data_IF_308941965177
#
_entry.id   IF_308941965177
#
_cell.length_a   1.000
_cell.length_b   1.000
_cell.length_c   1.000
_cell.angle_alpha   90.00
_cell.angle_beta   90.00
_cell.angle_gamma   90.00
#
_symmetry.space_group_name_H-M   'P 1'
#
loop_
_entity.id
_entity.type
_entity.pdbx_description
1 polymer ?
#
# COMPACT_ATOMS: atom_id res chain seq x y z
N UNK A 1 -13.50 -5.88 -22.85
CA UNK A 1 -12.89 -6.02 -21.80
C UNK A 1 -14.29 -5.86 -20.56
N UNK A 2 -14.98 -7.06 -20.02
CA UNK A 2 -15.65 -6.88 -18.59
C UNK A 2 -14.92 -5.64 -18.14
N UNK A 3 -14.93 -4.51 -17.77
CA UNK A 3 -14.87 -3.88 -16.30
C UNK A 3 -15.22 -3.40 -15.26
N UNK A 4 -16.31 -4.07 -15.57
CA UNK A 4 -17.66 -4.10 -14.26
C UNK A 4 -17.34 -4.63 -12.39
N UNK A 5 -17.22 -3.66 -11.80
CA UNK A 5 -17.47 -4.27 -10.42
C UNK A 5 -18.96 -4.55 -9.77
N UNK A 6 -19.48 -5.62 -9.26
CA UNK A 6 -20.53 -5.39 -8.88
C UNK A 6 -20.77 -6.36 -7.47
N UNK A 7 -21.59 -5.52 -6.31
CA UNK A 7 -21.77 -5.85 -5.47
C UNK A 7 -23.52 -6.08 -5.29
N UNK A 8 -23.83 -7.61 -5.45
CA UNK A 8 -24.87 -7.88 -5.43
C UNK A 8 -25.51 -7.48 -4.30
N UNK A 9 -25.18 -7.69 -2.85
CA UNK A 9 -26.21 -7.33 -1.62
C UNK A 9 -26.19 -5.83 -1.96
N UNK A 10 -25.79 -4.69 -1.74
CA UNK A 10 -25.92 -3.53 -2.01
C UNK A 10 -26.83 -3.24 -3.22
N UNK A 11 -26.90 -3.54 -4.18
CA UNK A 11 -27.44 -3.54 -5.45
C UNK A 11 -26.73 -2.43 -6.27
N UNK A 12 -25.12 -2.57 -6.25
CA UNK A 12 -24.54 -1.69 -6.76
C UNK A 12 -23.84 -2.21 -7.85
N UNK A 13 -23.88 -1.45 -8.54
CA UNK A 13 -22.84 -1.99 -10.27
C UNK A 13 -22.24 -0.65 -10.52
N UNK A 14 -21.00 -1.21 -10.36
CA UNK A 14 -20.06 0.05 -11.45
C UNK A 14 -19.52 -0.59 -12.71
N UNK A 15 -20.28 -0.09 -14.11
CA UNK A 15 -19.91 -0.74 -15.00
C UNK A 15 -18.75 -0.80 -15.75
N UNK A 16 -18.25 0.53 -15.02
CA UNK A 16 -16.61 0.90 -15.70
C UNK A 16 -15.58 1.29 -14.29
N UNK A 17 -14.76 0.31 -14.10
CA UNK A 17 -14.00 0.43 -13.23
C UNK A 17 -12.11 0.11 -14.01
N UNK A 18 -11.82 1.29 -15.03
CA UNK A 18 -10.83 1.37 -15.55
C UNK A 18 -9.39 0.58 -14.74
N UNK A 19 -8.47 0.39 -15.00
CA UNK A 19 -7.06 -0.42 -14.25
C UNK A 19 -6.05 1.00 -14.59
N UNK A 20 -6.23 1.71 -16.03
CA UNK A 20 -4.71 2.49 -16.03
C UNK A 20 -5.68 3.31 -17.41
N UNK A 21 -5.21 4.53 -17.52
CA UNK A 21 -5.24 5.71 -18.21
C UNK A 21 -4.41 5.87 -19.18
N UNK A 22 -4.40 6.46 -20.42
CA UNK A 22 -3.09 7.02 -21.90
C UNK A 22 -3.33 8.40 -21.32
N UNK A 23 -1.91 8.56 -20.75
CA UNK A 23 -1.36 10.39 -21.51
C UNK A 23 -0.22 10.43 -22.33
N UNK A 24 -0.41 11.21 -23.35
CA UNK A 24 0.85 11.31 -24.24
C UNK A 24 1.04 9.87 -25.04
N UNK A 25 0.82 8.78 -24.78
CA UNK A 25 1.21 7.22 -25.40
C UNK A 25 1.53 6.56 -24.30
N UNK A 26 1.53 7.31 -22.74
CA UNK A 26 2.21 6.39 -22.20
C UNK A 26 0.72 5.92 -20.49
N UNK A 27 1.10 4.50 -20.49
CA UNK A 27 -0.26 4.00 -19.87
C UNK A 27 0.20 4.00 -18.23
N UNK A 28 -0.67 4.99 -17.39
CA UNK A 28 -0.55 5.59 -16.42
C UNK A 28 -1.39 4.39 -15.40
N UNK A 29 -1.50 3.32 -14.56
CA UNK A 29 -2.08 2.90 -13.68
C UNK A 29 -2.51 3.83 -12.24
N UNK A 30 -3.74 3.62 -12.32
CA UNK A 30 -5.04 4.26 -11.09
C UNK A 30 -4.28 3.76 -10.12
N UNK A 31 -3.65 2.46 -10.04
CA UNK A 31 -2.87 2.31 -8.54
C UNK A 31 -1.66 3.03 -8.12
N UNK A 32 -0.80 3.19 -9.07
CA UNK A 32 0.14 4.24 -8.96
C UNK A 32 -0.07 5.19 -8.58
N UNK A 33 -1.07 6.06 -8.94
CA UNK A 33 -1.52 7.30 -8.87
C UNK A 33 -2.18 7.68 -7.31
N UNK A 34 -3.37 6.31 -6.77
CA UNK A 34 -3.41 6.71 -5.64
C UNK A 34 -2.29 6.42 -4.63
N UNK A 35 -1.44 5.50 -4.91
CA UNK A 35 0.05 5.18 -4.47
C UNK A 35 0.81 6.26 -3.80
N UNK A 36 0.81 7.03 -4.97
CA UNK A 36 1.72 8.67 -5.26
C UNK A 36 0.61 9.68 -4.58
N UNK A 37 -0.80 9.88 -4.58
CA UNK A 37 -1.52 10.67 -3.65
C UNK A 37 -1.28 10.41 -2.25
N UNK A 38 -1.98 8.97 -1.84
CA UNK A 38 -1.49 8.15 -0.34
C UNK A 38 -0.27 9.17 -0.12
N UNK A 39 0.87 8.81 -0.50
CA UNK A 39 2.93 9.41 -0.04
C UNK A 39 2.33 10.85 0.45
N UNK A 40 2.09 11.34 -0.53
CA UNK A 40 1.90 13.06 -0.65
C UNK A 40 1.23 13.38 0.22
N UNK A 41 0.04 12.88 0.92
CA UNK A 41 -0.92 13.03 1.48
C UNK A 41 -0.24 12.73 3.11
N UNK A 42 0.26 11.74 3.10
CA UNK A 42 0.94 10.97 4.20
C UNK A 42 2.04 12.54 4.71
N UNK A 43 2.97 12.38 3.70
CA UNK A 43 4.25 13.29 4.08
C UNK A 43 3.40 14.94 4.34
N UNK A 44 2.50 15.09 3.96
CA UNK A 44 1.80 16.02 4.19
C UNK A 44 1.79 16.71 5.26
N UNK A 45 0.81 15.64 5.86
CA UNK A 45 0.30 15.83 7.24
C UNK A 45 1.35 15.36 8.38
N UNK A 46 2.33 14.42 8.45
CA UNK A 46 3.76 14.54 8.94
C UNK A 46 3.93 15.78 8.75
N UNK A 47 4.36 16.51 7.98
CA UNK A 47 4.83 18.29 8.16
C UNK A 47 4.21 19.17 8.65
N UNK A 48 2.37 19.17 8.44
CA UNK A 48 1.77 19.95 9.75
C UNK A 48 2.04 19.33 10.76
N UNK A 49 1.69 18.07 11.15
CA UNK A 49 2.04 17.56 13.03
C UNK A 49 3.53 17.70 13.11
N UNK A 50 3.80 17.52 12.68
CA UNK A 50 6.02 18.22 13.24
C UNK A 50 5.45 19.52 13.11
N UNK A 51 5.35 20.90 12.40
CA UNK A 51 4.71 22.41 12.66
C UNK A 51 4.00 22.04 13.78
N UNK A 52 3.09 21.44 14.07
CA UNK A 52 2.61 21.44 15.21
C UNK A 52 2.73 21.32 16.91
N UNK A 53 3.87 20.33 16.29
CA UNK A 53 4.73 19.76 17.45
C UNK A 53 6.01 20.80 17.96
N UNK A 54 6.26 21.85 16.87
CA UNK A 54 7.44 22.80 17.28
C UNK A 54 8.90 22.20 16.96
N UNK A 55 8.30 20.96 16.11
CA UNK A 55 9.84 19.95 15.60
C UNK A 55 10.02 20.57 13.99
N UNK A 56 11.33 20.13 13.21
CA UNK A 56 11.53 20.88 12.53
C UNK A 56 11.13 19.88 11.16
N UNK A 57 10.26 21.14 10.16
CA UNK A 57 9.51 20.30 9.02
C UNK A 57 10.03 19.28 8.26
N UNK A 58 11.47 20.18 7.78
CA UNK A 58 12.37 19.63 6.73
C UNK A 58 12.87 18.16 7.24
N UNK A 59 13.39 18.25 8.37
CA UNK A 59 13.77 16.87 9.15
C UNK A 59 13.04 15.54 8.70
N UNK A 60 11.73 15.86 8.48
CA UNK A 60 10.45 15.05 8.23
C UNK A 60 10.60 14.48 6.84
N UNK A 61 10.56 15.46 5.82
CA UNK A 61 10.39 15.30 4.67
C UNK A 61 11.67 14.82 4.19
N UNK A 62 13.46 15.23 4.74
CA UNK A 62 14.71 14.60 3.90
C UNK A 62 14.43 13.10 4.94
N UNK A 63 13.46 12.86 5.82
CA UNK A 63 13.49 11.38 6.60
C UNK A 63 12.65 10.36 5.37
N UNK A 64 11.63 11.44 5.01
CA UNK A 64 10.70 10.92 3.78
C UNK A 64 11.64 10.31 2.88
N UNK A 65 12.05 11.09 2.00
CA UNK A 65 12.82 10.83 0.96
C UNK A 65 13.96 9.35 1.08
N UNK A 66 14.53 9.92 2.07
CA UNK A 66 15.67 8.82 2.54
C UNK A 66 15.32 7.62 2.77
N UNK A 67 14.43 7.18 3.07
CA UNK A 67 13.64 6.35 3.29
C UNK A 67 12.97 5.32 1.99
N UNK A 68 12.04 6.53 1.85
CA UNK A 68 11.79 5.73 0.15
C UNK A 68 12.69 5.32 -0.56
N UNK A 69 14.02 6.07 -0.82
CA UNK A 69 15.11 5.82 -1.84
C UNK A 69 15.51 4.34 -1.00
N UNK A 70 16.19 4.46 0.00
CA UNK A 70 16.45 3.62 0.98
C UNK A 70 15.57 1.89 0.80
N UNK A 71 14.41 2.15 0.92
CA UNK A 71 13.39 1.25 1.10
C UNK A 71 13.46 0.72 -0.30
N UNK A 72 13.67 1.35 -1.30
CA UNK A 72 13.53 1.14 -2.81
C UNK A 72 14.51 0.30 -3.45
N UNK A 73 16.07 0.34 -3.13
CA UNK A 73 17.23 -0.27 -3.07
C UNK A 73 17.01 -1.31 -1.93
N UNK A 74 16.81 -1.72 -1.19
CA UNK A 74 16.20 -2.38 0.14
C UNK A 74 15.09 -3.33 -0.13
N UNK A 75 14.56 -3.01 -0.84
CA UNK A 75 13.42 -4.15 -1.96
C UNK A 75 14.04 -4.81 -3.41
N UNK A 76 15.02 -4.11 -3.88
CA UNK A 76 15.69 -4.70 -4.82
C UNK A 76 17.05 -5.00 -4.43
N UNK A 77 17.54 -5.11 -3.35
CA UNK A 77 18.50 -5.97 -3.41
C UNK A 77 18.22 -6.95 -2.39
N UNK A 78 17.30 -7.26 -2.04
CA UNK A 78 16.94 -8.46 -0.97
C UNK A 78 16.31 -9.59 -1.86
N UNK A 79 15.82 -8.62 -3.17
CA UNK A 79 14.79 -9.82 -4.53
C UNK A 79 16.01 -10.70 -4.69
N UNK A 80 17.21 -9.35 -5.45
CA UNK A 80 17.81 -9.69 -5.63
C UNK A 80 19.08 -10.64 -5.32
N UNK A 81 18.97 -10.67 -4.20
CA UNK A 81 19.65 -12.17 -3.12
C UNK A 81 19.02 -13.26 -3.27
N UNK A 82 17.82 -13.46 -2.91
CA UNK A 82 16.48 -14.47 -2.82
C UNK A 82 16.52 -14.75 -4.94
N UNK A 83 16.80 -14.13 -5.65
CA UNK A 83 16.55 -14.75 -6.99
C UNK A 83 17.84 -14.76 -8.04
N UNK A 84 19.06 -14.98 -7.00
CA UNK A 84 20.44 -14.97 -7.59
C UNK A 84 20.79 -15.66 -9.05
N UNK A 85 19.97 -17.18 -9.23
CA UNK A 85 20.32 -17.14 -10.40
C UNK A 85 19.55 -16.80 -11.63
N UNK A 86 18.94 -15.66 -11.30
CA UNK A 86 18.41 -14.60 -12.42
C UNK A 86 19.25 -13.33 -12.89
N UNK A 87 20.58 -13.15 -12.14
CA UNK A 87 21.27 -12.20 -11.82
C UNK A 87 22.93 -12.49 -11.99
N UNK A 88 23.03 -13.47 -11.92
CA UNK A 88 24.35 -14.43 -12.05
C UNK A 88 24.82 -14.09 -13.37
N UNK A 89 24.37 -14.35 -14.57
CA UNK A 89 24.72 -14.03 -15.85
C UNK A 89 24.63 -12.42 -16.28
N UNK A 90 24.02 -11.56 -15.52
CA UNK A 90 23.80 -10.08 -15.86
C UNK A 90 23.48 -9.48 -14.41
N UNK A 91 24.50 -9.09 -13.57
CA UNK A 91 24.44 -8.41 -12.81
C UNK A 91 23.79 -6.79 -12.50
N UNK A 92 24.12 -6.10 -14.20
CA UNK A 92 23.37 -5.48 -14.47
C UNK A 92 22.35 -4.72 -14.18
N UNK A 93 21.19 -5.93 -14.48
CA UNK A 93 19.83 -5.97 -14.60
C UNK A 93 19.33 -6.10 -13.41
N UNK A 94 20.20 -5.88 -11.90
CA UNK A 94 19.83 -5.55 -10.66
C UNK A 94 19.37 -4.09 -10.99
N UNK A 95 19.85 -3.16 -11.39
CA UNK A 95 19.56 -1.84 -11.26
C UNK A 95 18.18 -1.39 -12.57
N UNK A 96 18.02 -2.12 -13.19
CA UNK A 96 16.71 -2.26 -14.03
C UNK A 96 15.37 -2.16 -13.22
N UNK A 97 15.03 -1.45 -12.46
CA UNK A 97 13.76 -1.14 -11.64
C UNK A 97 12.37 -1.55 -12.35
N UNK A 98 12.48 -1.32 -13.87
CA UNK A 98 11.65 -1.63 -14.86
C UNK A 98 11.20 -2.79 -15.10
N UNK A 99 11.53 -3.82 -14.85
CA UNK A 99 11.89 -5.30 -15.26
C UNK A 99 10.60 -6.10 -13.84
N UNK A 100 10.47 -4.66 -12.79
CA UNK A 100 10.16 -6.00 -11.60
C UNK A 100 10.30 -6.41 -11.20
N UNK A 101 10.38 -7.30 -9.36
CA UNK A 101 11.19 -8.01 -8.85
C UNK A 101 11.52 -6.84 -7.61
N UNK A 102 10.68 -6.83 -6.81
CA UNK A 102 10.74 -6.07 -5.67
C UNK A 102 10.40 -6.96 -4.76
N UNK A 103 11.27 -6.64 -3.14
CA UNK A 103 10.38 -8.02 -2.32
C UNK A 103 10.14 -6.93 -1.40
N UNK A 104 8.74 -6.95 -0.51
CA UNK A 104 8.36 -5.97 0.56
C UNK A 104 9.09 -5.93 1.59
N UNK A 105 9.79 -6.99 2.09
CA UNK A 105 10.41 -7.06 3.44
C UNK A 105 11.64 -6.56 3.49
N UNK A 106 12.67 -6.69 2.04
CA UNK A 106 13.36 -5.74 1.89
C UNK A 106 13.47 -4.12 1.55
N UNK A 107 11.95 -3.78 1.14
CA UNK A 107 12.00 -2.40 1.64
C UNK A 107 11.80 -1.78 2.63
N UNK A 108 11.02 -2.61 3.57
CA UNK A 108 10.81 -2.67 4.60
C UNK A 108 11.82 -2.27 5.70
N UNK A 109 13.15 -3.01 5.78
CA UNK A 109 14.50 -2.84 6.17
C UNK A 109 15.41 -1.94 5.92
N UNK A 110 15.16 -1.90 4.16
CA UNK A 110 15.98 -0.78 4.04
C UNK A 110 15.76 0.76 4.36
N UNK A 111 14.29 0.99 4.13
CA UNK A 111 13.39 1.95 4.71
C UNK A 111 13.68 2.53 6.65
N UNK A 112 13.11 1.38 7.25
CA UNK A 112 14.10 1.40 8.83
C UNK A 112 15.20 1.48 9.20
N UNK A 113 16.14 0.71 8.60
CA UNK A 113 17.84 1.03 8.17
C UNK A 113 17.69 2.38 7.83
N UNK A 114 17.47 2.80 6.25
CA UNK A 114 17.87 4.57 6.39
C UNK A 114 17.39 5.82 6.97
N UNK A 115 16.37 5.46 7.84
CA UNK A 115 15.26 5.85 8.61
C UNK A 115 16.40 6.48 10.00
N UNK A 116 17.18 5.13 10.30
CA UNK A 116 17.99 4.77 11.74
C UNK A 116 19.07 5.78 11.51
N UNK A 117 19.66 5.45 10.34
CA UNK A 117 21.17 6.29 9.96
C UNK A 117 20.52 7.78 9.33
N UNK A 118 19.77 7.54 9.22
CA UNK A 118 19.38 9.27 8.96
C UNK A 118 19.39 10.06 10.12
N UNK A 119 18.16 9.52 11.34
CA UNK A 119 18.81 10.29 12.39
C UNK A 119 19.41 10.36 13.60
N UNK A 120 20.09 9.31 13.23
CA UNK A 120 21.97 9.31 13.73
C UNK A 120 22.90 10.78 13.06
N UNK A 121 22.95 10.07 11.77
CA UNK A 121 23.81 11.36 11.64
C UNK A 121 23.21 13.14 12.31
N UNK A 122 21.32 13.31 11.62
CA UNK A 122 21.38 13.94 12.05
C UNK A 122 21.15 14.66 13.57
N UNK A 123 21.59 13.71 14.45
CA UNK A 123 21.19 13.87 15.65
C UNK A 123 19.97 13.83 16.52
N UNK A 124 18.95 13.20 15.53
CA UNK A 124 17.35 13.48 16.05
C UNK A 124 16.88 11.95 16.42
N UNK A 125 16.31 11.76 17.59
CA UNK A 125 15.69 10.74 18.09
C UNK A 125 14.81 9.95 16.76
N UNK A 126 15.39 8.37 16.92
CA UNK A 126 14.49 8.01 15.75
C UNK A 126 12.90 7.62 16.40
N UNK A 127 12.84 7.33 17.69
CA UNK A 127 11.56 7.09 18.26
C UNK A 127 10.84 8.16 17.97
N UNK A 128 10.88 9.51 18.26
CA UNK A 128 10.30 10.48 18.26
C UNK A 128 9.28 11.14 16.92
N UNK A 129 10.58 10.96 15.83
CA UNK A 129 9.81 10.74 14.46
C UNK A 129 9.27 9.76 13.93
N UNK A 130 9.58 8.39 14.28
CA UNK A 130 8.79 7.18 14.25
C UNK A 130 7.20 7.47 14.44
N UNK A 131 6.69 8.36 15.60
CA UNK A 131 5.55 8.71 16.27
C UNK A 131 4.57 8.85 15.08
N UNK A 132 5.81 10.19 14.32
CA UNK A 132 4.98 10.80 13.48
C UNK A 132 4.60 10.07 12.27
N UNK A 133 6.06 9.45 12.07
CA UNK A 133 6.30 8.78 10.37
C UNK A 133 4.84 8.21 10.23
N UNK A 134 4.85 7.17 11.57
CA UNK A 134 3.45 6.04 11.43
C UNK A 134 2.01 6.65 10.74
N UNK A 135 1.83 7.52 11.27
CA UNK A 135 0.82 8.13 10.79
C UNK A 135 0.52 8.70 9.56
N UNK A 136 1.45 9.39 8.95
CA UNK A 136 1.63 9.39 7.05
C UNK A 136 2.04 8.17 6.26
N UNK A 137 2.70 7.09 6.97
CA UNK A 137 2.20 5.27 6.90
C UNK A 137 0.72 5.10 6.72
N UNK A 138 -0.16 5.26 7.80
CA UNK A 138 -1.58 5.10 7.96
C UNK A 138 -1.84 5.71 6.58
N UNK A 139 -2.16 6.67 6.66
CA UNK A 139 -2.23 7.56 5.56
C UNK A 139 -2.60 7.16 4.42
N UNK A 140 -1.43 6.69 3.70
CA UNK A 140 -0.87 6.42 2.46
C UNK A 140 -1.10 4.88 2.52
N UNK A 141 -1.70 4.15 3.32
CA UNK A 141 -2.17 2.83 3.85
C UNK A 141 -3.60 3.02 3.05
N UNK A 142 -4.03 4.01 4.27
CA UNK A 142 -5.73 4.43 3.92
C UNK A 142 -6.13 4.36 2.62
N UNK A 143 -5.39 5.50 1.71
CA UNK A 143 -5.45 5.36 0.27
C UNK A 143 -5.19 4.38 -1.02
N UNK A 144 -4.03 3.78 -0.08
CA UNK A 144 -3.61 2.91 -1.15
C UNK A 144 -3.91 1.67 -1.45
N UNK A 145 -4.82 1.30 -0.65
CA UNK A 145 -5.92 0.24 -0.37
C UNK A 145 -6.71 0.23 -1.51
N UNK A 146 -7.62 1.64 -1.39
CA UNK A 146 -8.40 1.72 -2.96
C UNK A 146 -7.60 1.71 -4.20
N UNK A 147 -6.23 1.44 -4.64
CA UNK A 147 -5.76 1.14 -5.35
C UNK A 147 -5.96 -0.49 -5.87
N UNK A 148 -5.79 -0.96 -4.50
CA UNK A 148 -5.84 -2.72 -4.85
C UNK A 148 -7.57 -3.00 -5.80
N UNK A 149 -8.20 -1.98 -5.44
CA UNK A 149 -9.78 -2.33 -5.83
C UNK A 149 -9.80 -1.93 -7.19
N UNK A 150 -9.02 -0.34 -8.01
CA UNK A 150 -9.18 -0.53 -9.25
C UNK A 150 -8.40 -1.66 -9.92
N UNK A 151 -6.85 -2.38 -9.13
CA UNK A 151 -6.53 -3.41 -9.81
C UNK A 151 -6.56 -4.32 -9.64
N UNK A 152 -8.03 -4.87 -8.79
CA UNK A 152 -8.53 -5.89 -8.78
C UNK A 152 -7.87 -7.29 -8.07
N UNK A 153 -6.87 -6.43 -7.01
CA UNK A 153 -6.12 -7.36 -6.53
C UNK A 153 -6.02 -7.08 -4.98
N UNK A 154 -5.48 -8.54 -4.14
CA UNK A 154 -5.86 -8.26 -2.50
C UNK A 154 -7.08 -8.27 -1.94
N UNK A 155 -8.15 -9.12 -2.77
CA UNK A 155 -9.26 -9.83 -2.12
C UNK A 155 -9.57 -10.99 -1.46
N UNK A 156 -10.92 -10.97 -0.25
CA UNK A 156 -10.45 -12.31 0.00
C UNK A 156 -11.39 -13.45 -0.50
N UNK A 157 -11.05 -14.56 0.38
CA UNK A 157 -11.73 -15.75 -0.16
C UNK A 157 -13.13 -15.52 -0.77
N UNK A 158 -13.87 -16.67 -1.13
CA UNK A 158 -15.55 -16.41 -1.31
C UNK A 158 -16.02 -16.75 -0.47
N UNK A 159 -16.85 -15.41 -0.44
CA UNK A 159 -18.29 -15.28 0.49
C UNK A 159 -19.56 -14.69 -0.14
N UNK A 160 -20.30 -14.94 0.52
CA UNK A 160 -22.02 -15.09 -0.12
C UNK A 160 -22.62 -13.55 1.11
N UNK A 161 -22.21 -12.59 1.21
CA UNK A 161 -22.93 -11.51 2.01
C UNK A 161 -23.30 -10.05 1.69
N UNK A 162 -23.98 -9.43 2.02
CA UNK A 162 -24.57 -8.06 1.88
C UNK A 162 -23.14 -7.43 0.71
N UNK A 163 -21.76 -7.28 1.69
CA UNK A 163 -20.64 -7.12 1.21
C UNK A 163 -20.15 -7.51 0.23
N UNK A 164 -20.44 -8.46 -0.18
CA UNK A 164 -19.75 -9.33 -1.35
C UNK A 164 -19.54 -8.82 -2.69
N UNK A 165 -18.10 -8.78 -2.82
CA UNK A 165 -18.23 -7.73 -4.26
C UNK A 165 -17.59 -9.10 -5.44
N UNK A 166 -18.37 -8.73 -6.24
CA UNK A 166 -18.31 -9.61 -7.80
C UNK A 166 -17.60 -9.34 -9.22
N UNK A 167 -16.01 -10.28 -9.07
CA UNK A 167 -15.54 -10.01 -10.51
C UNK A 167 -15.52 -10.71 -11.42
N UNK A 168 -15.08 -10.26 -12.36
CA UNK A 168 -14.82 -10.88 -13.76
C UNK A 168 -13.92 -11.92 -13.79
N UNK A 169 -14.10 -13.37 -13.81
CA UNK A 169 -12.66 -14.28 -13.80
C UNK A 169 -12.14 -13.33 -15.01
N UNK A 170 -11.94 -13.46 -15.67
CA UNK A 170 -10.86 -12.71 -16.78
C UNK A 170 -10.32 -11.30 -16.31
N UNK A 171 -10.72 -10.46 -15.42
CA UNK A 171 -10.13 -9.51 -14.95
C UNK A 171 -9.19 -9.82 -13.47
N UNK A 172 -9.01 -10.80 -12.70
CA UNK A 172 -8.44 -11.28 -12.04
C UNK A 172 -6.97 -11.84 -11.99
N UNK A 173 -6.03 -11.99 -11.79
CA UNK A 173 -4.72 -13.23 -12.04
C UNK A 173 -5.13 -14.09 -11.75
N UNK A 174 -5.07 -14.93 -12.47
CA UNK A 174 -5.34 -16.46 -12.18
C UNK A 174 -5.01 -17.39 -10.70
N UNK A 175 -3.42 -16.82 -10.17
CA UNK A 175 -3.04 -17.51 -9.41
C UNK A 175 -3.23 -17.24 -8.08
N UNK A 176 -4.64 -16.12 -8.05
CA UNK A 176 -5.30 -15.37 -6.93
C UNK A 176 -6.67 -16.26 -6.88
N UNK A 177 -7.20 -17.27 -7.81
CA UNK A 177 -8.01 -17.70 -8.10
C UNK A 177 -8.06 -19.22 -7.11
N UNK A 178 -8.80 -18.94 -5.90
CA UNK A 178 -8.75 -20.25 -5.49
C UNK A 178 -9.77 -21.73 -5.98
N UNK A 179 -9.74 -23.03 -5.42
CA UNK A 179 -10.79 -23.61 -5.62
C UNK A 179 -12.23 -23.83 -5.45
N UNK A 180 -12.40 -23.04 -4.41
CA UNK A 180 -13.50 -22.86 -3.71
C UNK A 180 -13.96 -21.65 -4.78
N UNK A 181 -13.36 -20.47 -4.93
CA UNK A 181 -13.99 -19.37 -6.30
C UNK A 181 -14.29 -20.29 -7.27
N UNK A 182 -13.59 -21.16 -7.75
CA UNK A 182 -13.93 -21.97 -9.26
C UNK A 182 -15.28 -22.49 -8.51
N UNK A 183 -15.50 -23.02 -7.66
CA UNK A 183 -16.83 -24.15 -7.60
C UNK A 183 -17.90 -23.42 -6.92
N UNK A 184 -17.70 -21.85 -7.10
CA UNK A 184 -19.10 -21.44 -6.99
C UNK A 184 -18.96 -20.08 -7.82
N UNK A 185 -18.32 -20.44 -9.23
CA UNK A 185 -18.93 -19.28 -10.41
C UNK A 185 -20.16 -18.88 -10.26
N UNK A 186 -20.40 -17.23 -10.79
CA UNK A 186 -21.79 -16.96 -11.12
C UNK A 186 -21.40 -16.63 -12.24
N UNK A 187 -22.42 -16.84 -13.50
CA UNK A 187 -23.05 -16.16 -14.65
C UNK A 187 -23.60 -14.79 -14.58
N UNK A 188 -22.99 -13.52 -15.23
CA UNK A 188 -24.10 -13.09 -15.04
C UNK A 188 -23.26 -11.76 -16.62
N UNK A 189 -24.78 -11.66 -17.40
CA UNK A 189 -24.58 -11.08 -18.51
C UNK A 189 -23.56 -12.13 -19.42
N UNK A 190 -23.39 -13.63 -19.81
CA UNK A 190 -22.93 -13.93 -20.30
C UNK A 190 -21.23 -14.22 -19.83
N UNK A 191 -20.91 -13.52 -18.30
CA UNK A 191 -19.14 -13.53 -17.83
C UNK A 191 -19.17 -14.46 -16.60
N UNK A 192 -18.52 -15.25 -16.07
CA UNK A 192 -17.98 -15.80 -15.40
C UNK A 192 -17.69 -14.84 -14.60
N UNK A 193 -18.20 -15.06 -13.27
CA UNK A 193 -17.76 -13.96 -12.05
C UNK A 193 -17.52 -14.65 -10.87
N UNK A 194 -16.63 -14.36 -10.07
CA UNK A 194 -16.11 -14.58 -8.52
C UNK A 194 -16.92 -13.92 -7.97
N UNK A 195 -17.52 -14.44 -6.68
CA UNK A 195 -17.97 -13.60 -5.52
C UNK A 195 -16.48 -13.57 -3.84
N UNK A 196 -16.32 -12.41 -4.01
CA UNK A 196 -15.07 -12.20 -2.80
C UNK A 196 -15.34 -11.35 -1.81
N UNK A 197 -14.55 -11.30 -1.18
CA UNK A 197 -14.37 -10.61 0.37
C UNK A 197 -13.63 -9.17 -0.42
N UNK A 198 -14.71 -7.54 0.00
CA UNK A 198 -13.74 -6.77 -0.28
C UNK A 198 -12.84 -6.41 0.53
N UNK A 199 -11.94 -6.95 1.02
CA UNK A 199 -10.70 -6.90 1.51
C UNK A 199 -9.83 -5.14 2.00
N UNK A 200 -9.96 -4.65 0.46
CA UNK A 200 -9.52 -3.54 0.28
C UNK A 200 -10.36 -2.21 1.47
N UNK A 201 -11.56 -2.61 1.56
CA UNK A 201 -12.76 -1.82 2.24
C UNK A 201 -12.27 -1.85 4.14
N UNK A 202 -12.17 -3.18 3.94
CA UNK A 202 -11.79 -3.61 5.59
C UNK A 202 -10.61 -3.35 5.95
N UNK A 203 -9.84 -3.25 4.98
CA UNK A 203 -8.23 -2.82 5.99
C UNK A 203 -8.40 -1.52 5.55
N UNK A 204 -8.72 -0.72 5.03
CA UNK A 204 -9.04 1.00 4.83
C UNK A 204 -9.35 1.89 5.77
N UNK A 205 -10.41 0.52 6.32
CA UNK A 205 -11.78 1.09 7.46
C UNK A 205 -10.82 1.02 8.51
N UNK A 206 -9.99 -0.32 8.87
CA UNK A 206 -8.88 -0.78 10.13
C UNK A 206 -8.29 0.36 10.50
N UNK A 207 -7.15 0.46 9.18
CA UNK A 207 -6.17 2.12 9.27
C UNK A 207 -6.86 2.76 9.43
N UNK A 208 -8.20 3.54 9.20
CA UNK A 208 -8.77 4.45 9.27
C UNK A 208 -9.27 4.85 10.67
N UNK A 209 -9.69 3.78 11.33
CA UNK A 209 -9.80 4.00 12.92
C UNK A 209 -8.87 3.84 13.83
N UNK A 210 -7.39 3.08 13.07
CA UNK A 210 -6.61 3.43 13.95
C UNK A 210 -5.87 4.36 14.04
N UNK A 211 -5.69 5.06 12.79
CA UNK A 211 -5.26 6.61 12.78
C UNK A 211 -5.78 7.63 13.87
N UNK A 212 -7.28 6.95 13.81
CA UNK A 212 -8.48 8.30 14.58
C UNK A 212 -7.82 7.79 16.49
N UNK A 213 -7.67 6.90 16.44
CA UNK A 213 -7.55 6.17 17.97
C UNK A 213 -5.64 6.74 18.21
N UNK A 214 -4.74 6.51 17.53
CA UNK A 214 -3.33 7.20 17.33
C UNK A 214 -3.30 8.58 17.28
N UNK A 215 -4.46 9.37 16.82
CA UNK A 215 -4.29 10.88 16.15
C UNK A 215 -4.66 11.30 18.09
N UNK A 216 -6.03 10.57 18.53
CA UNK A 216 -6.07 10.42 20.46
C UNK A 216 -5.28 10.84 20.99
N UNK A 217 -4.43 9.73 20.45
CA UNK A 217 -3.64 8.94 22.14
C UNK A 217 -1.98 9.96 21.59
N UNK A 218 -1.89 10.88 20.47
CA UNK A 218 -0.72 11.57 20.29
C UNK A 218 -0.29 12.68 21.12
N UNK A 219 -1.56 13.46 21.85
CA UNK A 219 -1.32 14.47 22.48
C UNK A 219 -1.18 13.84 23.91
N UNK A 220 -1.21 12.69 24.72
CA UNK A 220 -1.08 11.88 25.95
C UNK A 220 0.01 11.47 25.77
N UNK A 221 0.79 11.43 24.67
CA UNK A 221 2.13 10.15 25.18
C UNK A 221 2.83 10.58 26.13
N UNK A 222 3.46 9.33 26.69
CA UNK A 222 3.84 9.63 28.29
C UNK A 222 5.41 9.64 27.48
N UNK A 223 6.10 8.57 26.49
CA UNK A 223 7.34 8.85 25.78
C UNK A 223 7.61 8.57 24.66
N UNK A 224 8.85 8.88 23.96
CA UNK A 224 9.20 8.75 22.68
C UNK A 224 9.14 7.18 22.03
N UNK A 225 7.81 7.33 20.92
CA UNK A 225 7.76 5.76 20.17
C UNK A 225 6.75 5.10 20.85
N UNK A 226 6.17 5.74 21.71
CA UNK A 226 4.55 4.67 22.06
C UNK A 226 3.41 4.78 20.99
N UNK A 227 3.19 6.00 20.03
CA UNK A 227 2.47 6.02 18.78
C UNK A 227 3.22 4.52 17.85
N UNK A 228 4.05 4.79 17.69
CA UNK A 228 5.24 4.00 16.73
C UNK A 228 5.02 2.13 17.23
N UNK A 229 5.23 2.23 18.36
CA UNK A 229 5.05 0.82 19.76
C UNK A 229 3.31 0.24 19.29
N UNK A 230 2.52 1.56 19.71
CA UNK A 230 0.96 0.63 19.42
C UNK A 230 0.38 0.84 17.60
N UNK A 231 1.34 1.23 16.72
CA UNK A 231 0.91 1.03 15.42
C UNK A 231 1.59 -0.48 14.68
N UNK A 232 2.71 -0.76 15.72
CA UNK A 232 3.01 -2.16 15.43
C UNK A 232 2.31 -3.21 16.33
N UNK A 233 1.46 -2.67 17.44
CA UNK A 233 0.51 -4.09 17.87
C UNK A 233 -0.55 -4.44 17.47
#
# INVERSE_FOLDING_TARGET
>A
MDMSIRFPGLKLILDYVPKSFEIFGFEITIYGVLIAVGMLLGIFFVVLEARRNHEEPDAYLDLAIITLITGVIGARLLYAAFSWSLYKNDPGQILNVRSGGMLFYGGLLGGVLGGIVYCRIRKKSFWKMADLACMGILIGQIIGKWGSFFNRESFGEYVDNILSMQLPLTAVRAGEVTTTMRENLQMVDGVSCILVQPLFLYESLWCLLVLMLLMMHLRRRVFQGEIFLRYLA
#
